data_IF_739710132953
#
_entry.id   IF_739710132953
#
_cell.length_a   1.000
_cell.length_b   1.000
_cell.length_c   1.000
_cell.angle_alpha   90.00
_cell.angle_beta   90.00
_cell.angle_gamma   90.00
#
_symmetry.space_group_name_H-M   'P 1'
#
loop_
_entity.id
_entity.type
_entity.pdbx_description
1 polymer ?
#
# COMPACT_ATOMS: atom_id res chain seq x y z
N UNK A 1 -46.47 -32.73 48.78
CA UNK A 1 -47.01 -31.75 47.79
C UNK A 1 -46.02 -31.09 47.40
N UNK A 2 -46.34 -31.67 45.76
CA UNK A 2 -45.47 -31.14 44.51
C UNK A 2 -45.62 -29.87 43.74
N UNK A 3 -44.88 -28.81 44.26
CA UNK A 3 -45.94 -27.76 43.36
C UNK A 3 -45.08 -27.71 41.78
N UNK A 4 -45.57 -27.91 40.66
CA UNK A 4 -45.85 -27.87 39.58
C UNK A 4 -45.36 -26.48 38.82
N UNK A 5 -44.22 -25.92 38.74
CA UNK A 5 -43.68 -24.93 37.78
C UNK A 5 -43.87 -24.81 36.10
N UNK A 6 -44.83 -24.42 35.90
CA UNK A 6 -45.21 -24.10 34.54
C UNK A 6 -44.45 -23.23 33.88
N UNK A 7 -43.09 -23.42 33.32
CA UNK A 7 -42.17 -22.63 32.23
C UNK A 7 -43.48 -22.08 31.02
N UNK A 8 -43.63 -20.86 31.54
CA UNK A 8 -44.15 -19.95 30.01
C UNK A 8 -43.12 -20.06 29.05
N UNK A 9 -43.12 -20.54 27.72
CA UNK A 9 -42.30 -20.44 26.72
C UNK A 9 -42.84 -19.15 25.96
N UNK A 10 -42.46 -17.86 26.27
CA UNK A 10 -43.03 -16.59 25.44
C UNK A 10 -42.85 -17.12 24.22
N UNK A 11 -43.54 -17.47 23.29
CA UNK A 11 -43.80 -17.18 21.82
C UNK A 11 -43.30 -15.79 21.03
N UNK A 12 -42.23 -15.93 20.42
CA UNK A 12 -42.03 -14.88 19.65
C UNK A 12 -43.10 -14.47 18.16
N UNK A 13 -43.86 -13.54 18.39
CA UNK A 13 -44.71 -13.40 17.07
C UNK A 13 -44.05 -12.97 16.40
N UNK A 14 -44.58 -13.91 14.61
CA UNK A 14 -44.09 -13.70 13.77
C UNK A 14 -43.69 -12.77 12.52
N UNK A 15 -44.86 -12.11 13.63
CA UNK A 15 -44.20 -10.33 12.96
C UNK A 15 -43.47 -9.44 13.47
N UNK A 16 -43.09 -10.07 14.74
CA UNK A 16 -41.39 -9.49 15.48
C UNK A 16 -40.23 -10.37 14.82
N UNK A 17 -40.42 -11.55 14.17
CA UNK A 17 -39.26 -12.28 13.64
C UNK A 17 -39.22 -11.17 12.06
N UNK A 18 -39.89 -11.17 11.45
CA UNK A 18 -39.59 -10.68 10.24
C UNK A 18 -39.49 -9.07 9.84
N UNK A 19 -39.92 -8.06 11.07
CA UNK A 19 -39.39 -7.02 11.66
C UNK A 19 -37.91 -7.05 11.89
N UNK A 20 -37.15 -8.05 12.58
CA UNK A 20 -36.14 -8.19 12.92
C UNK A 20 -35.03 -8.41 11.58
N UNK A 21 -35.79 -9.20 11.51
CA UNK A 21 -35.08 -9.95 9.75
C UNK A 21 -34.73 -8.30 8.70
N UNK A 22 -35.70 -7.74 8.65
CA UNK A 22 -36.09 -6.09 7.59
C UNK A 22 -35.32 -5.59 8.53
N UNK A 23 -34.89 -5.56 9.91
CA UNK A 23 -33.45 -4.28 10.38
C UNK A 23 -32.07 -4.59 10.35
N UNK A 24 -32.05 -6.68 10.17
CA UNK A 24 -30.69 -6.34 10.25
C UNK A 24 -30.05 -6.66 8.66
N UNK A 25 -31.09 -6.82 7.79
CA UNK A 25 -30.79 -7.14 6.41
C UNK A 25 -30.16 -5.50 6.05
N UNK A 26 -31.04 -4.14 6.58
CA UNK A 26 -30.98 -2.48 6.23
C UNK A 26 -29.44 -2.48 6.71
N UNK A 27 -29.18 -2.97 8.43
CA UNK A 27 -27.81 -2.96 9.07
C UNK A 27 -27.02 -3.65 7.73
N UNK A 28 -27.28 -4.79 7.19
CA UNK A 28 -25.70 -5.46 6.52
C UNK A 28 -26.17 -4.31 5.20
N UNK A 29 -27.00 -3.97 4.73
CA UNK A 29 -26.65 -2.97 3.78
C UNK A 29 -26.23 -1.97 3.92
N UNK A 30 -26.29 -1.06 5.09
CA UNK A 30 -25.48 0.08 5.40
C UNK A 30 -24.35 -0.15 5.91
N UNK A 31 -23.96 -1.20 6.31
CA UNK A 31 -22.55 -1.80 6.61
C UNK A 31 -21.78 -2.08 5.70
N UNK A 32 -22.02 -2.97 4.40
CA UNK A 32 -21.81 -2.83 3.11
C UNK A 32 -21.51 -1.87 2.47
N UNK A 33 -22.19 -0.64 2.73
CA UNK A 33 -22.38 0.67 1.98
C UNK A 33 -20.77 1.35 2.56
N UNK A 34 -21.01 1.30 3.78
CA UNK A 34 -19.61 2.11 4.67
C UNK A 34 -18.46 1.38 4.38
N UNK A 35 -18.35 0.06 4.29
CA UNK A 35 -17.08 -0.55 3.72
C UNK A 35 -16.74 -1.37 2.55
N UNK A 36 -17.79 -1.35 1.70
CA UNK A 36 -17.30 -1.39 -0.07
C UNK A 36 -17.87 -0.33 -0.99
N UNK A 37 -18.75 1.15 -0.51
CA UNK A 37 -18.83 2.03 -1.36
C UNK A 37 -17.78 2.84 -1.67
N UNK A 38 -17.07 3.08 -0.83
CA UNK A 38 -15.77 4.20 -0.91
C UNK A 38 -15.14 3.70 -2.09
N UNK A 39 -14.79 2.65 -3.03
CA UNK A 39 -14.22 2.38 -4.25
C UNK A 39 -14.92 2.41 -5.18
N UNK A 40 -16.13 1.79 -5.00
CA UNK A 40 -17.63 2.39 -5.93
C UNK A 40 -18.41 3.53 -6.59
N UNK A 41 -18.59 4.10 -5.36
CA UNK A 41 -18.92 5.15 -5.16
C UNK A 41 -18.35 6.49 -5.83
N UNK A 42 -16.60 6.49 -5.92
CA UNK A 42 -15.77 6.88 -6.38
C UNK A 42 -15.58 6.90 -7.72
N UNK A 43 -15.46 6.01 -8.00
CA UNK A 43 -16.02 5.58 -9.90
C UNK A 43 -16.67 6.59 -10.33
N UNK A 44 -17.85 6.10 -9.65
CA UNK A 44 -19.31 6.80 -10.49
C UNK A 44 -19.65 8.48 -10.34
N UNK A 45 -18.68 8.53 -9.00
CA UNK A 45 -18.97 10.09 -8.94
C UNK A 45 -18.12 10.85 -9.91
N UNK A 46 -16.63 9.84 -9.81
CA UNK A 46 -15.86 10.77 -11.11
C UNK A 46 -16.63 10.98 -12.21
N UNK A 47 -17.16 9.87 -12.66
CA UNK A 47 -17.99 9.43 -14.20
C UNK A 47 -19.28 10.77 -13.69
N UNK A 48 -19.73 11.07 -13.19
CA UNK A 48 -20.36 11.75 -12.87
C UNK A 48 -20.16 13.44 -12.99
N UNK A 49 -19.11 13.96 -12.11
CA UNK A 49 -18.53 15.05 -11.88
C UNK A 49 -18.07 15.67 -13.20
N UNK A 50 -17.54 14.90 -14.09
CA UNK A 50 -16.71 15.29 -15.08
C UNK A 50 -17.00 14.18 -16.55
N UNK A 51 -18.48 14.73 -16.79
CA UNK A 51 -18.92 13.86 -18.16
C UNK A 51 -18.39 13.64 -19.37
N UNK A 52 -17.16 15.09 -19.29
CA UNK A 52 -17.00 15.42 -20.79
C UNK A 52 -15.07 15.19 -20.55
N UNK A 53 -14.57 14.85 -19.87
CA UNK A 53 -12.75 14.94 -19.49
C UNK A 53 -12.35 13.52 -19.93
N UNK A 54 -11.45 14.37 -21.38
CA UNK A 54 -10.76 12.82 -21.52
C UNK A 54 -9.77 12.30 -20.51
N UNK A 55 -9.51 11.04 -20.87
CA UNK A 55 -8.50 10.38 -19.52
C UNK A 55 -7.43 11.06 -20.19
N UNK A 56 -6.04 11.09 -19.29
CA UNK A 56 -5.09 12.21 -19.18
C UNK A 56 -3.62 10.74 -19.92
N UNK A 57 -3.70 11.07 -21.30
CA UNK A 57 -2.58 9.99 -21.75
C UNK A 57 -1.18 10.80 -21.21
N UNK A 58 -0.51 9.82 -20.30
CA UNK A 58 0.77 10.01 -19.70
C UNK A 58 1.89 9.06 -20.35
N UNK A 59 3.00 9.36 -21.09
CA UNK A 59 3.39 8.92 -21.36
C UNK A 59 4.53 7.52 -20.46
N UNK A 60 4.59 6.30 -20.63
CA UNK A 60 4.93 5.62 -20.21
C UNK A 60 6.50 4.97 -19.81
N UNK A 61 7.55 4.64 -19.02
CA UNK A 61 8.49 4.50 -18.77
C UNK A 61 9.26 3.37 -19.95
N UNK A 62 10.19 3.12 -20.79
CA UNK A 62 10.21 1.92 -21.16
C UNK A 62 11.30 1.44 -20.28
N UNK A 63 11.30 0.49 -19.80
CA UNK A 63 12.07 -0.62 -19.06
C UNK A 63 12.44 -1.65 -19.66
N UNK A 64 13.87 -2.10 -20.02
CA UNK A 64 14.00 -3.08 -20.71
C UNK A 64 15.38 -3.86 -19.23
N UNK A 65 15.14 -3.88 -18.24
CA UNK A 65 15.85 -4.58 -18.05
C UNK A 65 15.37 -5.73 -16.75
N UNK A 66 15.73 -6.95 -17.23
CA UNK A 66 15.20 -8.11 -16.47
C UNK A 66 15.92 -8.96 -15.62
N UNK A 67 16.36 -8.23 -14.46
CA UNK A 67 17.31 -8.77 -13.35
C UNK A 67 17.40 -10.29 -13.19
N UNK A 68 16.04 -11.24 -13.10
CA UNK A 68 16.04 -12.46 -13.02
C UNK A 68 15.77 -13.24 -13.76
N UNK A 69 15.75 -12.54 -15.29
CA UNK A 69 15.91 -13.21 -16.30
C UNK A 69 14.30 -14.33 -16.87
N UNK A 70 13.00 -13.56 -16.26
CA UNK A 70 12.05 -14.02 -16.12
C UNK A 70 11.10 -13.81 -17.70
N UNK A 71 11.54 -12.61 -18.70
CA UNK A 71 11.09 -12.64 -19.74
C UNK A 71 9.90 -10.79 -19.43
N UNK A 72 10.35 -10.74 -17.95
CA UNK A 72 9.14 -9.45 -17.49
C UNK A 72 10.26 -8.32 -17.02
N UNK A 73 9.66 -6.52 -17.30
CA UNK A 73 10.95 -5.82 -16.80
C UNK A 73 10.57 -5.59 -15.47
N UNK A 74 11.89 -5.08 -14.69
CA UNK A 74 11.88 -4.83 -13.22
C UNK A 74 10.69 -4.15 -13.14
N UNK A 75 10.64 -3.15 -13.63
CA UNK A 75 9.56 -2.19 -12.84
C UNK A 75 8.32 -2.97 -12.95
N UNK A 76 7.88 -3.66 -13.94
CA UNK A 76 6.75 -4.44 -13.91
C UNK A 76 7.01 -5.44 -12.93
N UNK A 77 7.93 -6.17 -12.47
CA UNK A 77 7.69 -6.88 -11.73
C UNK A 77 7.94 -6.22 -9.92
N UNK A 78 7.83 -5.61 -10.30
CA UNK A 78 8.26 -4.51 -8.85
C UNK A 78 6.69 -3.98 -8.10
N UNK A 79 5.96 -3.84 -9.66
CA UNK A 79 4.42 -3.32 -9.53
C UNK A 79 3.62 -5.28 -9.25
N UNK A 80 4.22 -6.23 -9.65
CA UNK A 80 3.14 -7.42 -9.64
C UNK A 80 3.40 -8.16 -8.06
N UNK A 81 5.05 -8.00 -7.89
CA UNK A 81 5.32 -8.42 -6.16
C UNK A 81 4.50 -7.81 -5.42
N UNK A 82 4.50 -6.43 -5.34
CA UNK A 82 4.30 -5.36 -5.09
C UNK A 82 2.34 -5.88 -4.65
N UNK A 83 1.40 -5.86 -6.22
CA UNK A 83 0.03 -6.86 -6.18
C UNK A 83 -0.08 -8.13 -5.87
N UNK A 84 0.53 -8.81 -5.56
CA UNK A 84 0.87 -10.38 -4.96
C UNK A 84 0.44 -10.26 -3.59
N UNK A 85 0.84 -9.10 -2.71
CA UNK A 85 0.43 -8.50 -1.36
C UNK A 85 -0.62 -8.38 -0.87
N UNK A 86 -1.25 -7.82 -1.83
CA UNK A 86 -2.75 -7.32 -1.81
C UNK A 86 -3.52 -8.61 -2.37
N UNK A 87 -3.47 -9.20 -3.51
CA UNK A 87 -3.82 -10.85 -4.00
C UNK A 87 -3.98 -11.80 -2.64
N UNK A 88 -2.91 -11.23 -1.72
CA UNK A 88 -2.52 -12.63 -0.57
C UNK A 88 -3.26 -12.56 1.06
N UNK A 89 -3.50 -11.17 0.54
CA UNK A 89 -4.58 -10.26 1.71
C UNK A 89 -3.07 -10.80 3.42
N UNK A 90 -2.44 -10.11 2.75
CA UNK A 90 -1.07 -10.19 3.76
C UNK A 90 -1.12 -9.58 5.03
N UNK A 91 -1.55 -10.31 6.22
CA UNK A 91 -1.92 -9.44 7.58
C UNK A 91 -1.14 -8.39 7.80
N UNK A 92 -1.37 -7.12 8.27
CA UNK A 92 -0.30 -6.02 8.83
C UNK A 92 0.02 -6.29 10.24
N UNK A 93 0.99 -6.92 10.47
CA UNK A 93 1.79 -6.86 11.53
C UNK A 93 3.11 -6.93 12.15
N UNK A 94 3.47 -5.82 12.91
CA UNK A 94 4.50 -5.00 13.11
C UNK A 94 5.71 -6.18 14.50
N UNK A 95 5.91 -6.97 14.03
CA UNK A 95 6.51 -7.41 14.78
C UNK A 95 8.02 -7.78 14.51
N UNK A 96 8.70 -8.03 15.72
CA UNK A 96 10.23 -8.10 15.00
C UNK A 96 10.09 -9.69 15.27
N UNK A 97 11.06 -9.61 14.02
CA UNK A 97 11.79 -11.72 13.58
C UNK A 97 13.25 -11.76 13.72
N UNK A 98 13.77 -13.09 14.67
CA UNK A 98 14.99 -13.24 13.97
C UNK A 98 15.08 -13.57 12.47
N UNK A 99 16.06 -13.35 12.03
CA UNK A 99 16.64 -13.36 10.83
C UNK A 99 16.27 -11.85 9.61
N UNK A 100 15.28 -11.31 10.39
CA UNK A 100 14.42 -10.42 9.86
C UNK A 100 12.97 -10.35 9.28
N UNK A 101 13.06 -11.52 8.37
CA UNK A 101 11.68 -11.63 7.59
C UNK A 101 10.74 -11.90 8.19
N UNK A 102 9.33 -11.64 8.30
CA UNK A 102 8.04 -11.96 8.92
C UNK A 102 7.68 -13.24 7.74
N UNK A 103 6.95 -13.94 8.69
CA UNK A 103 6.02 -15.30 7.37
C UNK A 103 5.05 -14.59 6.53
N UNK A 104 5.12 -15.48 5.26
CA UNK A 104 4.31 -14.85 4.21
C UNK A 104 3.29 -14.17 3.97
N UNK A 105 2.33 -14.59 5.07
CA UNK A 105 1.12 -13.97 5.35
C UNK A 105 1.15 -12.79 6.63
N UNK A 106 1.97 -12.38 6.91
CA UNK A 106 1.80 -11.31 8.09
C UNK A 106 3.44 -10.09 7.50
N UNK A 107 3.00 -8.66 7.56
CA UNK A 107 3.87 -7.70 7.23
C UNK A 107 3.68 -6.48 7.25
N UNK A 108 4.12 -5.68 7.34
CA UNK A 108 3.95 -3.61 7.35
C UNK A 108 4.42 -3.33 5.68
N UNK A 109 4.30 -2.07 5.50
CA UNK A 109 4.68 -1.29 4.48
C UNK A 109 5.67 -1.82 3.97
N UNK A 110 6.97 -1.80 4.76
CA UNK A 110 8.40 -2.08 4.65
C UNK A 110 8.78 -3.46 3.94
N UNK A 111 7.85 -4.34 4.42
CA UNK A 111 7.80 -5.65 4.16
C UNK A 111 6.96 -6.29 2.57
N UNK A 112 5.76 -5.47 2.05
CA UNK A 112 5.66 -5.06 0.79
C UNK A 112 6.48 -4.75 -0.35
N UNK A 113 7.31 -3.43 0.29
CA UNK A 113 8.50 -3.23 -0.39
C UNK A 113 9.45 -4.44 -0.65
N UNK A 114 10.33 -4.67 0.09
CA UNK A 114 10.95 -6.04 0.08
C UNK A 114 10.40 -6.86 -0.89
N UNK A 115 9.66 -7.50 -0.32
CA UNK A 115 8.86 -8.53 -1.43
C UNK A 115 8.57 -7.84 -2.77
N UNK A 116 8.59 -7.15 -3.32
CA UNK A 116 8.24 -6.54 -4.87
C UNK A 116 10.09 -6.78 -5.42
N UNK A 117 10.43 -6.10 -4.48
CA UNK A 117 12.13 -6.31 -4.71
C UNK A 117 12.89 -7.60 -4.77
N UNK A 118 12.24 -8.66 -4.08
CA UNK A 118 12.34 -9.68 -3.81
C UNK A 118 11.75 -10.54 -5.29
N UNK A 119 10.66 -9.79 -5.84
CA UNK A 119 10.07 -10.78 -7.02
C UNK A 119 10.42 -10.24 -8.62
N UNK A 120 11.35 -9.15 -8.27
CA UNK A 120 12.03 -8.31 -9.63
C UNK A 120 13.62 -8.70 -9.38
N UNK A 121 14.23 -9.70 -8.85
CA UNK A 121 15.66 -10.67 -8.51
C UNK A 121 16.38 -9.67 -7.19
N UNK A 122 16.07 -8.76 -6.82
CA UNK A 122 16.89 -7.98 -5.84
C UNK A 122 16.62 -8.36 -4.76
N UNK A 123 18.04 -8.46 -3.68
CA UNK A 123 18.18 -8.85 -2.35
C UNK A 123 17.87 -7.35 -1.72
N UNK A 124 16.75 -6.73 -1.57
CA UNK A 124 16.87 -5.14 -0.64
C UNK A 124 17.68 -5.80 0.68
N UNK A 125 17.28 -6.25 1.49
CA UNK A 125 18.08 -6.28 2.83
C UNK A 125 19.21 -6.79 2.98
N UNK A 126 20.27 -7.32 1.98
CA UNK A 126 21.12 -7.34 1.94
C UNK A 126 22.12 -6.06 1.55
N UNK A 127 21.41 -5.34 0.56
CA UNK A 127 22.04 -4.32 -0.19
C UNK A 127 21.55 -2.79 1.19
N UNK A 128 20.89 -2.41 1.95
CA UNK A 128 20.47 -2.17 2.76
C UNK A 128 21.67 -2.37 4.18
N UNK A 129 21.88 -3.84 4.38
CA UNK A 129 22.32 -4.45 5.52
C UNK A 129 23.86 -3.28 5.14
N UNK A 130 24.63 -3.74 3.91
CA UNK A 130 25.81 -3.24 3.44
C UNK A 130 26.01 -2.00 3.55
N UNK A 131 24.76 -0.98 2.86
CA UNK A 131 25.09 -0.02 3.13
C UNK A 131 25.52 0.67 4.40
N UNK A 132 24.29 0.24 5.34
CA UNK A 132 24.25 0.14 6.78
C UNK A 132 25.96 -0.01 7.06
N UNK A 133 26.40 -1.07 6.95
CA UNK A 133 27.63 -1.40 7.63
C UNK A 133 29.20 -0.50 6.93
N UNK A 134 29.03 -0.03 5.84
CA UNK A 134 29.43 1.06 5.05
C UNK A 134 29.86 2.39 5.63
N UNK A 135 28.48 2.81 6.43
CA UNK A 135 27.62 4.26 6.34
C UNK A 135 27.14 4.44 7.56
N UNK A 136 26.94 3.61 8.81
CA UNK A 136 26.38 3.89 9.95
C UNK A 136 25.81 4.83 10.56
N UNK A 137 26.83 5.96 9.84
CA UNK A 137 26.97 7.22 11.07
C UNK A 137 25.69 7.90 10.16
N UNK A 138 24.93 7.83 9.15
CA UNK A 138 24.27 8.47 7.82
C UNK A 138 22.81 7.77 8.56
N UNK A 139 22.86 6.53 9.57
CA UNK A 139 21.33 5.80 9.59
C UNK A 139 20.91 6.55 10.62
N UNK A 140 19.31 6.41 10.97
CA UNK A 140 19.12 6.97 12.21
C UNK A 140 19.13 5.64 13.36
N UNK A 141 19.38 4.80 13.46
CA UNK A 141 20.13 3.49 13.82
C UNK A 141 19.20 3.38 15.24
N UNK A 142 18.55 2.61 15.93
CA UNK A 142 17.84 2.07 17.61
C UNK A 142 19.32 1.96 18.09
N UNK A 143 19.37 2.86 19.05
CA UNK A 143 20.91 2.41 20.39
C UNK A 143 22.59 3.04 19.69
N UNK A 144 22.07 3.68 18.27
CA UNK A 144 23.26 3.63 17.58
C UNK A 144 24.15 2.29 17.18
N UNK A 145 23.25 1.75 16.73
CA UNK A 145 24.06 0.06 16.37
C UNK A 145 23.01 -0.68 15.40
N UNK A 146 23.50 -0.72 14.45
CA UNK A 146 22.78 -1.96 13.09
C UNK A 146 21.95 -3.12 14.06
N UNK A 147 20.98 -3.16 13.73
CA UNK A 147 20.04 -4.49 13.87
C UNK A 147 19.20 -4.85 12.30
N UNK A 148 20.61 -6.07 11.62
CA UNK A 148 20.08 -6.68 10.69
C UNK A 148 18.60 -7.71 10.48
N UNK A 149 17.89 -7.55 11.56
CA UNK A 149 16.72 -8.72 11.82
C UNK A 149 15.70 -7.44 11.62
N UNK A 150 16.03 -6.02 11.25
CA UNK A 150 14.80 -4.85 11.45
C UNK A 150 15.09 -3.18 10.70
N UNK A 151 16.88 -3.17 10.48
CA UNK A 151 16.88 -2.37 10.11
C UNK A 151 16.64 -1.60 8.39
N UNK A 152 16.52 -2.72 7.66
CA UNK A 152 15.69 -2.78 6.52
C UNK A 152 14.18 -3.03 6.28
N UNK A 153 13.71 -2.83 7.44
CA UNK A 153 12.25 -2.99 7.33
C UNK A 153 12.07 -1.37 8.57
N UNK A 154 12.49 -0.62 8.38
CA UNK A 154 12.65 0.60 8.90
C UNK A 154 12.35 1.92 7.88
N UNK A 155 11.14 2.67 8.03
CA UNK A 155 11.20 3.01 6.51
C UNK A 155 11.57 4.59 6.63
N UNK A 156 12.22 5.02 8.07
CA UNK A 156 13.62 5.97 7.85
C UNK A 156 14.86 5.75 7.76
N UNK A 157 14.90 4.46 7.77
CA UNK A 157 16.25 4.00 7.30
C UNK A 157 16.20 3.36 5.68
N UNK A 158 14.93 3.29 5.23
CA UNK A 158 15.23 3.32 3.88
C UNK A 158 15.26 4.59 3.10
N UNK A 159 14.48 5.28 3.63
CA UNK A 159 14.33 6.97 3.78
C UNK A 159 15.60 7.79 3.35
N UNK A 160 16.85 7.00 4.00
CA UNK A 160 18.57 7.13 3.49
C UNK A 160 19.08 6.23 2.87
N UNK A 161 18.84 4.56 2.33
CA UNK A 161 19.32 4.14 1.60
C UNK A 161 18.28 4.28 0.13
N UNK A 162 17.11 4.53 -0.09
CA UNK A 162 17.21 5.32 -1.68
C UNK A 162 17.91 6.20 -2.76
N UNK A 163 17.84 7.40 -1.67
CA UNK A 163 18.28 8.37 -3.04
C UNK A 163 20.22 8.05 -2.73
N UNK A 164 20.78 6.97 -2.11
CA UNK A 164 21.92 6.54 -2.35
C UNK A 164 22.07 5.97 -3.57
N UNK A 165 21.28 5.18 -3.83
CA UNK A 165 21.29 4.05 -4.53
C UNK A 165 20.04 3.83 -5.81
N UNK A 166 19.25 4.77 -5.35
CA UNK A 166 18.15 5.08 -6.65
C UNK A 166 17.89 6.54 -7.31
N UNK A 167 17.45 7.02 -8.19
CA UNK A 167 17.33 8.01 -8.69
C UNK A 167 16.26 8.69 -7.35
N UNK A 168 16.43 9.71 -7.43
CA UNK A 168 15.47 10.91 -6.69
C UNK A 168 14.90 11.69 -7.37
N UNK A 169 13.33 11.65 -7.35
CA UNK A 169 12.45 12.26 -8.29
C UNK A 169 12.28 13.69 -7.56
N UNK A 170 10.98 14.27 -8.20
CA UNK A 170 10.12 15.32 -7.82
C UNK A 170 9.47 15.24 -6.88
N UNK A 171 8.64 16.25 -5.85
CA UNK A 171 7.68 15.49 -4.73
C UNK A 171 6.82 16.24 -5.16
N UNK A 172 6.18 17.25 -6.76
CA UNK A 172 5.62 18.00 -6.83
C UNK A 172 5.07 17.06 -8.04
N UNK A 173 3.41 16.88 -7.43
CA UNK A 173 2.53 16.09 -8.04
C UNK A 173 1.40 16.79 -9.09
N UNK A 174 1.16 17.21 -9.98
CA UNK A 174 -0.10 17.85 -10.84
C UNK A 174 -1.10 16.59 -11.41
N UNK A 175 -1.99 16.71 -11.01
CA UNK A 175 -2.89 16.08 -11.59
C UNK A 175 -3.10 16.93 -13.13
N UNK A 176 -3.75 16.12 -13.85
CA UNK A 176 -4.20 16.35 -15.28
C UNK A 176 -2.82 16.91 -16.24
N UNK A 177 -1.45 17.08 -15.34
CA UNK A 177 -0.54 17.62 -16.46
C UNK A 177 0.33 16.17 -16.48
N UNK A 178 0.52 15.69 -17.92
CA UNK A 178 0.92 14.68 -18.61
C UNK A 178 2.88 14.75 -18.59
N UNK A 179 3.05 15.75 -18.37
CA UNK A 179 4.61 16.13 -18.12
C UNK A 179 5.11 15.90 -16.94
N UNK A 180 4.54 16.77 -15.69
CA UNK A 180 4.36 15.84 -14.85
C UNK A 180 4.48 15.08 -14.23
N UNK A 181 3.37 13.88 -14.57
CA UNK A 181 2.87 12.74 -14.28
C UNK A 181 3.61 11.85 -15.13
N UNK A 182 3.95 12.41 -16.29
CA UNK A 182 5.70 11.37 -16.68
C UNK A 182 7.11 10.53 -15.98
N UNK A 183 6.76 11.90 -14.37
CA UNK A 183 7.76 11.90 -13.62
C UNK A 183 6.99 10.52 -12.50
N UNK A 184 5.90 10.31 -12.74
CA UNK A 184 5.51 9.37 -11.59
C UNK A 184 5.17 7.79 -12.28
N UNK A 185 6.00 7.36 -12.53
CA UNK A 185 5.76 5.87 -12.95
C UNK A 185 5.65 4.60 -12.23
N UNK A 186 5.32 3.53 -12.77
CA UNK A 186 5.06 2.31 -12.50
C UNK A 186 6.59 1.78 -11.20
N UNK A 187 6.53 1.18 -10.33
CA UNK A 187 7.51 0.47 -9.56
C UNK A 187 8.32 1.96 -8.79
N UNK A 188 7.94 2.89 -8.79
CA UNK A 188 8.55 4.06 -7.98
C UNK A 188 7.97 3.63 -6.67
N UNK A 189 9.03 4.06 -6.05
CA UNK A 189 9.01 4.14 -4.60
C UNK A 189 8.52 5.53 -3.69
N UNK A 190 7.34 5.29 -3.14
CA UNK A 190 7.24 6.80 -2.45
C UNK A 190 7.04 6.40 -0.60
N UNK A 191 8.13 7.40 -0.51
CA UNK A 191 7.70 7.74 1.57
C UNK A 191 7.08 8.89 1.82
N UNK A 192 6.30 8.39 2.72
CA UNK A 192 5.44 9.26 3.14
C UNK A 192 5.74 9.64 4.67
N UNK A 193 5.40 11.18 5.57
CA UNK A 193 5.55 11.30 6.72
C UNK A 193 4.24 12.30 7.45
N UNK A 194 4.10 11.74 8.46
CA UNK A 194 3.32 12.45 9.07
C UNK A 194 3.20 12.32 10.90
N UNK A 195 3.78 13.94 11.17
CA UNK A 195 4.48 13.83 12.67
C UNK A 195 5.94 12.69 12.63
N UNK A 196 5.74 11.92 13.75
CA UNK A 196 6.36 10.99 14.52
C UNK A 196 6.23 9.55 13.34
N UNK A 197 5.26 9.38 12.33
CA UNK A 197 4.87 8.47 11.36
C UNK A 197 5.55 8.36 10.06
N UNK A 198 5.87 7.24 9.81
CA UNK A 198 6.80 6.89 8.62
C UNK A 198 5.96 6.00 7.81
N UNK A 199 5.74 6.09 6.57
CA UNK A 199 4.83 4.81 5.59
C UNK A 199 5.56 4.63 4.25
N UNK A 200 5.99 3.96 3.74
CA UNK A 200 6.21 3.75 2.62
C UNK A 200 5.38 2.54 1.70
N UNK A 201 5.60 3.22 0.41
CA UNK A 201 4.39 2.28 -0.82
C UNK A 201 5.80 2.70 -2.23
N UNK A 202 4.54 1.92 -3.17
CA UNK A 202 5.09 1.36 -4.63
C UNK A 202 4.19 2.17 -5.77
N UNK A 203 4.07 2.72 -6.45
CA UNK A 203 3.29 3.18 -7.92
C UNK A 203 2.97 2.16 -8.64
N UNK A 204 1.70 2.20 -8.41
CA UNK A 204 1.02 1.17 -9.59
C UNK A 204 1.17 1.60 -10.93
N UNK A 205 0.89 0.56 -11.74
CA UNK A 205 0.99 1.33 -13.64
C UNK A 205 -0.74 1.14 -13.98
N UNK A 206 -1.48 1.31 -12.73
CA UNK A 206 -2.70 2.17 -12.84
C UNK A 206 -2.68 3.22 -12.35
N UNK A 207 -3.68 3.68 -13.47
CA UNK A 207 -3.68 5.37 -13.28
C UNK A 207 -5.33 5.83 -13.25
N UNK A 208 -5.41 6.69 -12.01
CA UNK A 208 -7.41 7.49 -12.13
C UNK A 208 -7.41 8.10 -13.95
N UNK A 209 -8.79 8.65 -13.63
CA UNK A 209 -8.98 9.65 -15.03
C UNK A 209 -8.09 10.91 -15.09
N UNK A 210 -7.51 11.61 -14.37
CA UNK A 210 -6.61 12.98 -14.13
C UNK A 210 -5.30 12.38 -14.30
N UNK A 211 -4.77 11.35 -14.72
CA UNK A 211 -3.41 10.41 -14.83
C UNK A 211 -2.68 10.39 -13.52
N UNK A 212 -3.48 10.22 -12.25
CA UNK A 212 -2.32 10.11 -11.40
C UNK A 212 -2.30 8.60 -11.09
N UNK A 213 -1.29 7.84 -10.77
CA UNK A 213 -0.89 6.47 -10.73
C UNK A 213 -1.48 6.33 -9.38
N UNK A 214 -1.95 4.95 -9.21
CA UNK A 214 -2.86 4.20 -7.75
C UNK A 214 -1.61 3.79 -7.34
N UNK A 215 -1.75 3.60 -5.77
CA UNK A 215 -0.41 3.81 -4.69
C UNK A 215 -0.54 1.81 -4.32
N UNK A 216 -0.31 1.22 -4.20
CA UNK A 216 0.55 -0.17 -3.72
C UNK A 216 0.74 0.08 -2.39
N UNK A 217 0.39 -0.30 -1.43
CA UNK A 217 0.48 -0.20 0.13
C UNK A 217 -0.01 -1.03 1.63
N UNK A 218 0.87 -1.46 2.34
CA UNK A 218 0.64 -1.88 3.53
C UNK A 218 0.18 -0.52 4.05
N UNK A 219 -1.48 -0.30 4.66
CA UNK A 219 -1.61 0.38 6.20
C UNK A 219 -2.49 -0.03 7.04
N UNK A 220 -2.71 -1.67 7.16
CA UNK A 220 -3.34 -2.51 7.30
C UNK A 220 -4.85 -2.01 7.36
N UNK A 221 -5.54 -2.44 7.68
CA UNK A 221 -5.10 -4.19 8.00
C UNK A 221 -4.57 -5.27 6.98
N UNK A 222 -4.66 -4.95 5.92
CA UNK A 222 -4.51 -5.70 4.72
C UNK A 222 -3.81 -4.72 3.47
N UNK A 223 -3.13 -5.06 2.74
CA UNK A 223 -2.37 -4.03 1.74
C UNK A 223 -3.72 -3.89 0.94
N UNK A 224 -3.30 -2.33 0.12
CA UNK A 224 -4.52 -2.08 -0.89
C UNK A 224 -3.96 -1.89 -2.09
N UNK A 225 -3.98 -1.38 -3.30
CA UNK A 225 -3.75 -0.86 -4.04
C UNK A 225 -5.36 0.56 -5.08
N UNK A 226 -4.99 1.47 -4.19
CA UNK A 226 -5.49 2.96 -3.87
C UNK A 226 -5.21 3.74 -4.71
N UNK A 227 -6.23 5.06 -5.13
CA UNK A 227 -5.99 6.13 -5.62
C UNK A 227 -6.48 7.08 -4.67
N UNK A 228 -4.58 7.28 -3.75
CA UNK A 228 -4.29 8.36 -3.07
C UNK A 228 -3.00 9.22 -2.62
N UNK A 229 -2.83 8.66 -3.92
CA UNK A 229 -1.53 9.93 -4.15
C UNK A 229 -1.18 11.25 -4.21
N UNK A 230 -2.33 11.94 -4.91
CA UNK A 230 -2.65 12.92 -4.59
C UNK A 230 -3.62 13.62 -3.78
N UNK A 231 -3.88 13.11 -2.47
CA UNK A 231 -4.12 13.13 -0.82
C UNK A 231 -2.59 13.10 -0.31
N UNK A 232 -2.35 12.32 -1.24
CA UNK A 232 -0.74 12.43 -0.10
C UNK A 232 -0.03 13.83 -0.46
N UNK A 233 0.05 13.74 -1.71
CA UNK A 233 0.65 15.86 -2.50
C UNK A 233 0.17 16.46 -1.25
N UNK A 234 -1.31 16.66 -1.75
CA UNK A 234 -1.90 17.67 -1.09
C UNK A 234 -1.57 18.13 -0.03
N UNK A 235 -1.15 16.89 1.32
CA UNK A 235 -1.78 17.44 2.68
C UNK A 235 0.62 17.19 3.00
N UNK A 236 1.22 17.46 1.99
CA UNK A 236 2.48 17.56 2.03
C UNK A 236 3.06 16.73 2.58
N UNK A 237 2.83 15.10 2.72
CA UNK A 237 2.97 13.89 3.47
C UNK A 237 4.37 13.57 2.64
N UNK A 238 4.40 13.51 1.25
CA UNK A 238 5.61 13.00 0.75
C UNK A 238 6.78 13.68 0.70
N UNK A 239 7.67 13.24 1.13
CA UNK A 239 8.83 13.30 1.91
C UNK A 239 9.84 12.45 0.76
N UNK A 240 9.66 11.15 -0.05
CA UNK A 240 10.75 10.80 -0.71
C UNK A 240 10.02 10.25 -2.35
N UNK A 241 10.73 10.42 -3.02
CA UNK A 241 9.93 9.68 -4.58
C UNK A 241 11.46 9.40 -5.27
N UNK A 242 11.57 8.06 -5.20
CA UNK A 242 12.67 6.89 -6.02
C UNK A 242 12.38 6.33 -6.94
N UNK A 243 13.00 6.36 -8.12
CA UNK A 243 13.14 5.01 -9.00
C UNK A 243 14.13 4.59 -9.05
N UNK A 244 14.01 3.22 -8.41
CA UNK A 244 15.13 2.06 -8.85
C UNK A 244 15.76 2.11 -10.54
N UNK A 245 17.31 2.37 -10.23
CA UNK A 245 17.84 2.02 -11.23
C UNK A 245 17.89 1.21 -11.91
N UNK A 246 17.32 0.84 -12.78
CA UNK A 246 16.23 -0.55 -13.55
C UNK A 246 17.71 -0.91 -15.06
#
# INVERSE_FOLDING_TARGET
MKTNIKHHKKSIRPQAIFVLAIILIIIVIVFAQIFFAPVWLNRFGERLTHPFTSVVNVKELAVTTDTDGDGIDDASDLVDGARLEVKNHTTYRSNYYIGGYPPDDEGVCSDLVWRAFKNAGYDLKSMVDDDIAANSGLYPLTDDKPDPNIDFRRVNDLNVFFPRHAETLTLELKARDADNLALWQRGDIVVTKRGSSWHIAMLSDKRNIDGVPYVIHNAGPFPTEVDCLEKWAANGRIVGHFRWEY
#
